data_IF_182728590693
#
_entry.id   IF_182728590693
#
_cell.length_a   1.000
_cell.length_b   1.000
_cell.length_c   1.000
_cell.angle_alpha   90.00
_cell.angle_beta   90.00
_cell.angle_gamma   90.00
#
_symmetry.space_group_name_H-M   'P 1'
#
loop_
_entity.id
_entity.type
_entity.pdbx_description
1 polymer ?
#
# COMPACT_ATOMS: atom_id res chain seq x y z
N UNK A 1 16.12 18.31 -12.57
CA UNK A 1 17.17 17.46 -12.14
C UNK A 1 17.76 17.37 -11.04
N UNK A 2 18.12 16.19 -10.36
CA UNK A 2 18.20 16.13 -8.94
C UNK A 2 18.82 16.75 -7.93
N UNK A 3 18.61 16.84 -6.52
CA UNK A 3 19.07 17.96 -5.55
C UNK A 3 20.66 18.16 -5.64
N UNK A 4 21.18 16.29 -5.97
CA UNK A 4 22.86 16.52 -6.10
C UNK A 4 23.55 17.55 -7.20
N UNK A 5 22.49 17.60 -8.06
CA UNK A 5 23.14 18.43 -9.85
C UNK A 5 23.96 19.66 -9.24
N UNK A 6 23.21 19.96 -8.10
CA UNK A 6 23.44 21.49 -7.80
C UNK A 6 23.97 22.84 -8.65
N UNK A 7 22.57 22.69 -9.51
CA UNK A 7 22.87 23.80 -10.52
C UNK A 7 22.24 24.90 -9.74
N UNK A 8 23.10 26.05 -10.72
CA UNK A 8 22.82 27.89 -10.34
C UNK A 8 21.91 28.26 -11.31
N UNK A 9 21.37 29.64 -11.10
CA UNK A 9 20.58 29.77 -11.96
C UNK A 9 20.90 30.49 -13.42
N UNK A 10 21.65 30.39 -13.36
CA UNK A 10 22.38 30.58 -14.97
C UNK A 10 22.09 29.26 -16.12
N UNK A 11 22.53 28.49 -14.95
CA UNK A 11 22.50 26.35 -15.37
C UNK A 11 21.21 26.75 -15.83
N UNK A 12 20.22 26.68 -14.88
CA UNK A 12 19.06 26.37 -15.13
C UNK A 12 18.33 27.29 -16.28
N UNK A 13 19.22 28.23 -16.58
CA UNK A 13 18.01 29.27 -17.42
C UNK A 13 18.78 28.40 -18.84
N UNK A 14 19.89 28.25 -18.62
CA UNK A 14 20.61 27.57 -20.42
C UNK A 14 19.61 26.50 -20.58
N UNK A 15 19.66 25.43 -19.73
CA UNK A 15 18.43 24.39 -19.89
C UNK A 15 17.25 24.54 -20.22
N UNK A 16 16.85 25.81 -19.83
CA UNK A 16 15.68 25.82 -19.90
C UNK A 16 15.28 26.20 -22.00
N UNK A 17 16.56 27.08 -22.18
CA UNK A 17 16.50 27.76 -23.36
C UNK A 17 16.61 26.67 -24.35
N UNK A 18 17.52 25.31 -23.59
CA UNK A 18 18.23 24.52 -24.81
C UNK A 18 16.43 23.28 -24.75
N UNK A 19 16.03 23.40 -23.60
CA UNK A 19 14.50 22.79 -23.49
C UNK A 19 13.69 23.27 -24.67
N UNK A 20 13.46 24.44 -24.47
CA UNK A 20 12.47 25.01 -25.12
C UNK A 20 12.35 25.52 -26.53
N UNK A 21 13.99 25.08 -27.24
CA UNK A 21 14.51 25.14 -28.35
C UNK A 21 13.94 23.38 -29.18
N UNK A 22 14.57 22.10 -28.45
CA UNK A 22 14.47 20.85 -28.75
C UNK A 22 12.67 20.82 -28.94
N UNK A 23 11.91 21.33 -28.20
CA UNK A 23 10.63 21.01 -28.70
C UNK A 23 10.32 22.22 -29.62
N UNK A 24 10.63 22.53 -29.72
CA UNK A 24 10.40 23.40 -30.82
C UNK A 24 9.56 25.46 -30.93
N UNK A 25 9.77 25.41 -29.08
CA UNK A 25 9.47 26.82 -28.73
C UNK A 25 10.59 27.58 -28.66
N UNK A 26 11.79 27.48 -29.51
CA UNK A 26 12.81 28.29 -29.19
C UNK A 26 12.59 29.52 -29.97
N UNK A 27 11.81 30.30 -30.63
CA UNK A 27 11.80 31.36 -30.46
C UNK A 27 10.57 32.08 -30.01
N UNK A 28 9.75 31.42 -29.10
CA UNK A 28 8.56 31.62 -28.52
C UNK A 28 9.17 32.50 -27.14
N UNK A 29 8.17 33.70 -27.22
CA UNK A 29 8.83 34.29 -25.62
C UNK A 29 8.44 33.03 -24.14
N UNK A 30 8.87 33.01 -23.26
CA UNK A 30 8.72 32.40 -22.16
C UNK A 30 9.49 32.94 -21.27
N UNK A 31 8.86 32.60 -19.72
CA UNK A 31 9.16 32.84 -18.14
C UNK A 31 9.76 31.67 -17.41
N UNK A 32 10.39 31.57 -16.54
CA UNK A 32 10.84 30.49 -15.99
C UNK A 32 11.03 30.70 -14.69
N UNK A 33 10.25 29.98 -13.94
CA UNK A 33 10.08 29.84 -12.54
C UNK A 33 10.60 29.15 -11.72
N UNK A 34 11.68 29.58 -10.98
CA UNK A 34 12.53 28.81 -10.00
C UNK A 34 11.43 28.45 -8.93
N UNK A 35 11.85 27.18 -8.51
CA UNK A 35 10.86 26.65 -6.89
C UNK A 35 11.37 26.07 -6.13
N UNK A 36 11.69 26.80 -4.71
CA UNK A 36 12.07 25.77 -4.22
C UNK A 36 11.47 25.18 -2.47
N UNK A 37 10.12 24.85 -3.29
CA UNK A 37 9.24 24.63 -2.00
C UNK A 37 8.94 22.86 -1.81
N UNK A 38 9.77 22.48 -2.56
CA UNK A 38 10.33 20.94 -2.74
C UNK A 38 11.34 20.18 -2.62
N UNK A 39 11.68 19.34 -1.94
CA UNK A 39 12.99 18.92 -1.49
C UNK A 39 13.88 18.58 -2.95
N UNK A 40 13.55 18.72 -4.21
CA UNK A 40 14.03 19.30 -5.57
C UNK A 40 14.06 20.59 -6.12
N UNK A 41 15.10 20.97 -5.97
CA UNK A 41 14.99 22.02 -6.73
C UNK A 41 14.58 21.57 -9.00
N UNK A 42 13.18 22.64 -8.64
CA UNK A 42 12.66 22.99 -10.16
C UNK A 42 12.29 23.90 -10.59
N UNK A 43 12.06 23.71 -11.92
CA UNK A 43 11.38 25.10 -12.76
C UNK A 43 10.24 24.93 -13.74
N UNK A 44 9.83 25.85 -13.42
CA UNK A 44 8.49 26.09 -14.38
C UNK A 44 8.36 27.15 -15.48
N UNK A 45 8.26 26.61 -16.95
CA UNK A 45 8.44 27.60 -17.97
C UNK A 45 6.76 27.62 -18.47
N UNK A 46 6.71 29.28 -18.73
CA UNK A 46 5.86 29.30 -19.34
C UNK A 46 5.66 29.99 -20.77
N UNK A 47 5.14 29.89 -21.45
CA UNK A 47 5.27 30.06 -23.23
C UNK A 47 3.90 29.91 -23.83
N UNK A 48 3.86 30.82 -25.16
CA UNK A 48 2.80 30.30 -25.66
C UNK A 48 2.51 29.78 -26.84
N UNK A 49 1.56 28.92 -27.49
CA UNK A 49 1.49 27.27 -28.00
C UNK A 49 1.62 28.28 -29.59
N UNK A 50 1.34 29.18 -30.04
CA UNK A 50 0.93 29.96 -30.98
C UNK A 50 2.47 31.04 -31.60
N UNK A 51 2.69 30.60 -32.84
CA UNK A 51 3.63 31.39 -33.46
C UNK A 51 3.17 32.62 -33.95
N UNK A 52 3.85 33.23 -34.86
CA UNK A 52 4.42 34.74 -35.33
C UNK A 52 2.95 35.03 -36.29
N UNK A 53 3.20 33.69 -36.93
CA UNK A 53 1.75 33.61 -38.15
C UNK A 53 0.83 33.10 -37.76
N UNK A 54 0.50 33.46 -35.96
CA UNK A 54 -0.73 32.40 -35.89
C UNK A 54 -1.35 30.94 -35.64
N UNK A 55 -0.22 30.46 -35.78
CA UNK A 55 -0.42 28.67 -36.11
C UNK A 55 0.16 28.24 -34.81
N UNK A 56 -0.47 27.01 -34.25
CA UNK A 56 -0.31 26.20 -33.33
C UNK A 56 0.92 25.81 -33.40
N UNK A 57 2.07 25.81 -32.59
CA UNK A 57 2.77 25.10 -32.69
C UNK A 57 2.62 23.58 -32.68
N UNK A 58 3.47 22.44 -32.73
CA UNK A 58 3.35 21.12 -33.01
C UNK A 58 3.48 20.26 -31.38
N UNK A 59 2.00 20.15 -30.59
CA UNK A 59 2.68 19.39 -29.67
C UNK A 59 1.79 17.95 -29.90
N UNK A 60 2.16 17.33 -31.18
CA UNK A 60 1.53 15.80 -30.97
C UNK A 60 2.72 15.51 -30.25
N UNK A 61 2.55 13.90 -29.48
CA UNK A 61 3.33 12.95 -28.89
C UNK A 61 4.31 14.27 -28.09
N UNK A 62 3.98 15.29 -27.82
CA UNK A 62 4.55 16.17 -26.53
C UNK A 62 5.49 15.47 -25.51
N UNK A 63 4.55 14.92 -24.70
CA UNK A 63 5.52 13.80 -23.68
C UNK A 63 6.44 12.89 -24.33
N UNK A 64 6.27 12.09 -25.27
CA UNK A 64 7.66 11.71 -25.97
C UNK A 64 8.89 12.30 -26.07
N UNK A 65 8.56 12.83 -27.16
CA UNK A 65 9.61 14.56 -27.28
C UNK A 65 10.09 14.86 -26.07
N UNK A 66 9.25 15.46 -25.23
CA UNK A 66 9.73 16.13 -23.84
C UNK A 66 10.27 15.22 -22.93
N UNK A 67 10.68 13.73 -23.07
CA UNK A 67 11.42 12.80 -22.50
C UNK A 67 12.46 12.51 -23.07
N UNK A 68 12.62 12.45 -24.20
CA UNK A 68 13.39 12.47 -25.54
C UNK A 68 14.55 13.73 -25.42
N UNK A 69 13.76 14.65 -25.10
CA UNK A 69 14.77 15.85 -24.62
C UNK A 69 15.30 16.03 -23.42
N UNK A 70 14.52 15.79 -22.46
CA UNK A 70 14.69 15.78 -21.66
C UNK A 70 16.66 14.56 -21.25
N UNK A 71 16.23 13.71 -22.04
CA UNK A 71 17.41 12.51 -21.69
C UNK A 71 18.58 12.75 -21.99
N UNK A 72 18.53 13.90 -23.32
CA UNK A 72 19.46 14.45 -23.99
C UNK A 72 20.08 15.29 -23.58
N UNK A 73 19.53 16.11 -22.43
CA UNK A 73 19.76 17.35 -21.69
C UNK A 73 20.59 16.70 -20.52
N UNK A 74 19.99 15.61 -20.28
CA UNK A 74 20.44 15.23 -18.84
C UNK A 74 22.03 14.49 -19.20
N UNK A 75 22.25 13.63 -20.59
CA UNK A 75 23.72 13.70 -21.26
C UNK A 75 24.79 14.96 -21.46
N UNK A 76 24.24 15.98 -21.83
CA UNK A 76 24.54 17.34 -22.34
C UNK A 76 24.95 18.17 -20.93
N UNK A 77 24.35 17.99 -20.20
CA UNK A 77 24.71 18.93 -19.07
C UNK A 77 25.79 18.06 -18.04
N UNK A 78 25.61 16.84 -18.21
CA UNK A 78 25.99 15.63 -17.09
C UNK A 78 25.31 15.37 -15.72
N UNK A 79 23.94 15.62 -16.23
CA UNK A 79 22.81 15.44 -14.92
C UNK A 79 22.76 14.07 -14.67
N UNK A 80 22.43 13.90 -13.51
CA UNK A 80 21.72 12.20 -12.79
C UNK A 80 20.80 12.24 -14.26
N UNK A 81 20.82 10.72 -14.28
CA UNK A 81 19.85 10.23 -15.15
C UNK A 81 18.73 9.73 -14.31
N UNK A 82 17.61 11.00 -14.38
CA UNK A 82 16.44 10.31 -13.93
C UNK A 82 15.53 8.75 -13.56
N UNK A 83 15.57 8.16 -15.07
CA UNK A 83 15.75 6.67 -15.14
C UNK A 83 16.26 5.73 -14.35
N UNK A 84 17.82 5.87 -13.65
CA UNK A 84 18.68 5.33 -12.70
C UNK A 84 18.68 5.63 -11.55
N UNK A 85 18.14 6.59 -11.02
CA UNK A 85 17.69 7.31 -9.99
C UNK A 85 16.61 6.29 -9.43
N UNK A 86 15.52 5.98 -10.33
CA UNK A 86 14.27 4.96 -10.27
C UNK A 86 14.98 3.53 -9.91
N UNK A 87 15.90 3.27 -10.98
CA UNK A 87 16.47 1.84 -10.89
C UNK A 87 17.63 1.36 -9.43
N UNK A 88 18.12 2.75 -9.05
CA UNK A 88 18.86 2.76 -7.84
C UNK A 88 18.51 3.04 -6.59
N UNK A 89 16.92 3.14 -6.76
CA UNK A 89 16.78 3.52 -5.19
C UNK A 89 16.74 2.12 -4.51
N UNK A 90 17.18 2.01 -3.44
CA UNK A 90 17.39 0.86 -2.61
C UNK A 90 16.30 0.27 -2.07
N UNK A 91 15.51 -0.52 -2.10
CA UNK A 91 14.03 -1.06 -1.65
C UNK A 91 13.59 -0.11 -0.79
N UNK A 92 12.89 1.11 -1.51
CA UNK A 92 12.09 2.11 -1.01
C UNK A 92 12.12 2.49 0.50
N UNK A 93 12.63 3.15 1.45
CA UNK A 93 12.62 2.39 2.99
C UNK A 93 11.40 2.71 3.34
N UNK A 94 10.33 1.82 4.01
CA UNK A 94 9.02 2.31 4.55
C UNK A 94 9.08 3.25 5.65
N UNK A 95 8.76 4.12 5.21
CA UNK A 95 9.03 5.58 6.06
C UNK A 95 7.07 5.74 6.69
N UNK A 96 6.55 5.94 7.91
CA UNK A 96 5.69 6.65 8.24
C UNK A 96 5.04 7.80 7.94
N UNK A 97 3.91 8.43 7.29
CA UNK A 97 3.91 9.49 6.43
C UNK A 97 3.79 10.53 8.25
N UNK A 98 4.26 11.58 7.65
CA UNK A 98 4.32 12.70 9.17
C UNK A 98 4.22 14.16 8.30
N UNK A 99 2.67 14.31 9.31
CA UNK A 99 2.39 15.45 8.46
C UNK A 99 3.39 16.92 8.87
N UNK A 100 3.94 17.01 9.87
CA UNK A 100 5.10 17.79 10.38
C UNK A 100 5.96 18.31 9.06
N UNK A 101 6.41 17.34 8.35
CA UNK A 101 7.19 17.45 7.01
C UNK A 101 6.85 18.34 5.62
N UNK A 102 5.96 18.07 5.94
CA UNK A 102 4.51 18.74 4.64
C UNK A 102 4.56 17.62 3.26
N UNK A 103 4.09 18.33 2.24
CA UNK A 103 4.22 17.26 1.00
C UNK A 103 4.01 15.99 1.56
N UNK A 104 2.76 16.13 2.27
CA UNK A 104 2.02 14.59 2.75
C UNK A 104 1.39 14.10 1.51
N UNK A 105 1.69 14.50 0.01
CA UNK A 105 1.10 13.54 -0.61
C UNK A 105 1.96 12.60 -1.51
N UNK A 106 2.96 13.55 -1.60
CA UNK A 106 4.13 13.11 -2.03
C UNK A 106 5.02 11.92 -0.78
N UNK A 107 4.35 12.10 0.23
CA UNK A 107 4.94 10.99 1.32
C UNK A 107 3.98 9.74 1.16
N UNK A 108 2.54 9.92 0.70
CA UNK A 108 1.71 8.65 0.84
C UNK A 108 2.28 8.10 -0.53
N UNK A 109 2.22 8.79 -1.66
CA UNK A 109 3.19 8.67 -2.93
C UNK A 109 4.41 7.55 -2.72
N UNK A 110 5.25 7.67 -2.42
CA UNK A 110 6.14 6.71 -1.91
C UNK A 110 6.21 6.00 -1.06
N UNK A 111 5.37 5.86 0.11
CA UNK A 111 4.87 5.15 0.88
C UNK A 111 4.30 3.88 0.50
N UNK A 112 3.28 4.07 -0.62
CA UNK A 112 2.74 3.40 -1.42
C UNK A 112 2.90 2.72 -2.21
N UNK A 113 4.32 3.07 -2.83
CA UNK A 113 5.16 2.50 -4.00
C UNK A 113 6.11 1.56 -3.25
N UNK A 114 6.57 2.00 -2.33
CA UNK A 114 7.36 1.04 -0.88
C UNK A 114 6.93 -0.04 -0.77
N UNK A 115 5.53 -0.02 -0.34
CA UNK A 115 4.55 -1.08 0.02
C UNK A 115 4.20 -2.20 -1.28
N UNK A 116 4.01 -1.41 -2.26
CA UNK A 116 3.31 -2.28 -4.00
C UNK A 116 4.73 -2.83 -4.14
N UNK A 117 5.97 -2.65 -3.92
CA UNK A 117 7.39 -3.42 -4.63
C UNK A 117 7.95 -4.37 -3.55
N UNK A 118 7.47 -4.01 -2.72
CA UNK A 118 8.10 -4.77 -1.17
C UNK A 118 7.09 -6.23 -0.54
N UNK A 119 5.36 -5.62 -0.26
CA UNK A 119 4.96 -6.23 0.62
C UNK A 119 3.87 -7.47 -0.31
N UNK A 120 3.83 -8.32 0.14
CA UNK A 120 2.35 -9.24 -0.20
C UNK A 120 1.58 -8.89 1.11
N UNK A 121 0.22 -9.36 0.28
CA UNK A 121 -0.89 -9.30 0.56
C UNK A 121 -1.91 -9.71 -0.51
N UNK A 122 -3.21 -10.54 0.13
CA UNK A 122 -4.35 -11.22 -0.45
C UNK A 122 -5.61 -10.40 -0.43
N UNK A 123 -5.49 -9.63 0.46
CA UNK A 123 -6.95 -9.04 0.64
C UNK A 123 -6.87 -7.58 0.88
N UNK A 124 -7.81 -6.42 0.58
CA UNK A 124 -8.12 -4.97 0.45
C UNK A 124 -8.11 -5.04 1.91
N UNK A 125 -8.24 -5.68 3.25
CA UNK A 125 -8.14 -5.70 4.47
C UNK A 125 -6.81 -5.55 4.83
N UNK A 126 -5.99 -6.21 4.43
CA UNK A 126 -4.63 -7.02 4.26
C UNK A 126 -4.14 -5.36 4.19
N UNK A 127 -3.90 -5.02 3.03
CA UNK A 127 -3.99 -3.86 2.61
C UNK A 127 -3.92 -2.66 3.34
N UNK A 128 -4.92 -2.33 3.82
CA UNK A 128 -5.58 -1.19 4.75
C UNK A 128 -4.59 -1.09 5.77
N UNK A 129 -4.63 -2.30 6.45
CA UNK A 129 -4.30 -3.01 7.95
C UNK A 129 -2.66 -2.31 7.97
N UNK A 130 -1.80 -2.55 6.51
CA UNK A 130 -0.24 -2.46 6.41
C UNK A 130 -0.41 -0.80 6.66
N UNK A 131 -1.60 0.07 5.59
CA UNK A 131 -1.18 1.28 5.17
C UNK A 131 -1.43 2.05 6.72
N UNK A 132 -1.98 1.75 8.06
CA UNK A 132 -2.42 1.74 9.11
C UNK A 132 -1.46 1.59 9.44
N UNK A 133 -0.25 0.89 9.99
CA UNK A 133 0.58 1.16 10.56
C UNK A 133 1.85 2.45 9.73
N UNK A 134 1.27 2.81 8.79
CA UNK A 134 2.26 4.02 8.30
C UNK A 134 1.65 5.18 8.19
N UNK A 135 0.67 5.38 9.10
CA UNK A 135 -0.36 6.59 8.89
C UNK A 135 -0.88 7.32 7.90
N UNK A 136 -1.49 5.70 7.39
CA UNK A 136 -2.70 5.69 5.46
C UNK A 136 -3.52 5.86 6.01
N UNK A 137 -4.78 6.37 5.62
CA UNK A 137 -6.16 5.29 5.96
C UNK A 137 -6.60 5.37 4.06
N UNK A 138 -6.76 4.05 3.59
CA UNK A 138 -7.35 3.29 2.58
C UNK A 138 -8.31 3.55 2.50
N UNK A 139 -9.94 3.87 1.71
CA UNK A 139 -11.21 3.52 1.87
C UNK A 139 -11.50 3.59 0.07
N UNK A 140 -12.41 2.67 0.17
CA UNK A 140 -12.95 2.40 -1.44
C UNK A 140 -14.51 3.36 -0.91
N UNK A 141 -14.13 4.06 -2.58
CA UNK A 141 -15.60 5.20 -2.19
C UNK A 141 -16.52 3.77 -3.50
N UNK A 142 -17.27 3.82 -3.71
CA UNK A 142 -18.55 3.79 -5.08
C UNK A 142 -19.08 4.88 -5.53
N UNK A 143 -19.36 5.35 -6.23
CA UNK A 143 -20.19 5.93 -6.60
C UNK A 143 -20.63 5.35 -8.24
N UNK A 144 -21.72 6.53 -8.80
CA UNK A 144 -22.29 6.03 -10.27
C UNK A 144 -21.80 7.59 -10.83
N UNK A 145 -20.96 6.99 -12.23
CA UNK A 145 -21.03 8.45 -13.25
C UNK A 145 -21.87 8.00 -14.49
N UNK A 146 -22.59 8.96 -15.01
CA UNK A 146 -23.48 8.52 -16.30
C UNK A 146 -24.06 7.21 -16.34
N UNK A 147 -24.91 6.90 -15.36
CA UNK A 147 -25.40 5.57 -15.38
C UNK A 147 -24.21 3.74 -15.17
N UNK A 148 -23.03 4.56 -15.04
CA UNK A 148 -22.01 3.38 -14.88
C UNK A 148 -21.34 3.38 -13.18
N UNK A 149 -21.65 2.62 -12.35
CA UNK A 149 -20.90 2.17 -10.78
C UNK A 149 -19.47 2.06 -11.06
N UNK A 150 -18.77 2.91 -10.44
CA UNK A 150 -17.59 2.88 -10.91
C UNK A 150 -17.10 2.96 -8.96
N UNK A 151 -15.91 1.72 -8.71
CA UNK A 151 -15.36 1.72 -7.24
C UNK A 151 -13.50 2.45 -7.53
N UNK A 152 -13.92 3.67 -6.70
CA UNK A 152 -13.08 4.49 -6.27
C UNK A 152 -11.86 4.21 -5.34
N UNK A 153 -10.58 4.56 -5.14
CA UNK A 153 -10.00 4.21 -4.10
C UNK A 153 -9.44 5.59 -3.80
N UNK A 154 -9.23 6.06 -2.32
CA UNK A 154 -9.06 7.03 -1.88
C UNK A 154 -7.95 6.98 -0.69
N UNK A 155 -6.71 7.78 -0.89
CA UNK A 155 -5.76 7.78 0.41
C UNK A 155 -5.95 9.20 1.47
N UNK A 156 -5.86 8.89 2.53
CA UNK A 156 -5.74 10.32 3.57
C UNK A 156 -4.56 10.11 4.84
N UNK A 157 -3.62 10.87 4.80
CA UNK A 157 -2.63 10.74 6.16
C UNK A 157 -3.64 10.79 6.80
N UNK A 158 -3.23 9.85 8.25
CA UNK A 158 -3.81 9.77 9.38
C UNK A 158 -2.61 10.35 10.36
N UNK A 159 -2.82 10.73 12.02
CA UNK A 159 -1.78 10.49 13.20
C UNK A 159 -1.21 9.34 13.77
N UNK A 160 -0.46 9.49 14.55
CA UNK A 160 -0.27 7.68 14.94
C UNK A 160 -1.63 7.21 16.22
N UNK A 161 -2.76 8.28 16.16
CA UNK A 161 -3.67 7.88 16.79
C UNK A 161 -4.69 7.16 15.72
N UNK A 162 -4.82 6.93 14.76
CA UNK A 162 -5.69 6.54 13.11
C UNK A 162 -6.41 7.74 12.94
N UNK A 163 -6.50 8.43 13.51
CA UNK A 163 -7.39 9.79 13.11
C UNK A 163 -6.79 10.30 12.31
N UNK A 164 -7.54 10.62 11.02
CA UNK A 164 -7.71 11.16 9.30
C UNK A 164 -7.58 13.09 9.62
N UNK A 165 -5.68 13.43 9.03
CA UNK A 165 -5.73 14.67 9.33
C UNK A 165 -5.39 15.01 8.24
N UNK A 166 -5.52 14.38 6.98
CA UNK A 166 -5.37 15.12 5.85
C UNK A 166 -6.57 15.00 4.50
N UNK A 167 -7.11 15.81 4.07
CA UNK A 167 -8.00 16.13 2.32
C UNK A 167 -7.94 14.64 1.76
N UNK A 168 -8.83 13.75 1.53
CA UNK A 168 -8.87 12.42 0.45
C UNK A 168 -7.78 12.75 -0.58
N UNK A 169 -7.13 12.05 -1.14
CA UNK A 169 -6.43 12.05 -2.17
C UNK A 169 -7.03 10.75 -3.12
N UNK A 170 -7.60 11.05 -4.76
CA UNK A 170 -7.84 10.18 -5.01
C UNK A 170 -6.51 8.93 -5.64
N UNK A 171 -6.42 7.72 -5.89
CA UNK A 171 -5.35 6.56 -6.45
C UNK A 171 -5.54 7.45 -7.50
N UNK A 172 -6.40 7.97 -8.52
CA UNK A 172 -5.97 8.27 -9.70
C UNK A 172 -4.57 9.38 -9.60
N UNK A 173 -4.02 9.78 -8.78
CA UNK A 173 -3.09 11.27 -8.52
C UNK A 173 -1.90 10.56 -8.55
N UNK A 174 -1.96 9.07 -8.08
CA UNK A 174 -0.78 7.80 -7.54
C UNK A 174 -0.20 7.40 -9.34
N UNK A 175 -1.48 7.32 -9.65
CA UNK A 175 -0.88 6.35 -10.78
C UNK A 175 -2.55 4.92 -10.87
N UNK A 176 -2.28 4.41 -11.92
CA UNK A 176 -3.32 3.44 -12.40
C UNK A 176 -3.52 2.26 -11.30
N UNK A 177 -2.07 1.54 -10.65
CA UNK A 177 -1.87 0.73 -10.10
C UNK A 177 -1.91 0.78 -8.55
N UNK A 178 -2.13 2.07 -8.47
CA UNK A 178 -3.16 1.94 -6.61
C UNK A 178 -4.62 1.82 -7.12
N UNK A 179 -5.25 2.19 -8.19
CA UNK A 179 -6.46 2.09 -7.53
C UNK A 179 -7.05 0.55 -7.74
N UNK A 180 -8.33 0.72 -7.83
CA UNK A 180 -9.05 -0.87 -7.73
C UNK A 180 -8.73 -1.70 -8.35
N UNK A 181 -8.70 -1.56 -9.93
CA UNK A 181 -8.23 -2.77 -11.01
C UNK A 181 -6.86 -2.72 -10.22
N UNK A 182 -5.98 -2.31 -10.02
CA UNK A 182 -4.61 -2.36 -9.83
C UNK A 182 -4.19 -3.19 -9.23
N UNK A 183 -4.65 -2.53 -7.60
CA UNK A 183 -4.86 -3.39 -6.52
C UNK A 183 -5.35 -4.51 -6.84
N UNK A 184 -6.70 -4.89 -7.32
CA UNK A 184 -7.31 -6.40 -7.88
C UNK A 184 -6.58 -7.33 -8.44
N UNK A 185 -5.53 -7.10 -9.58
CA UNK A 185 -4.29 -7.66 -10.08
C UNK A 185 -3.57 -8.20 -9.42
N UNK A 186 -3.13 -7.38 -8.58
CA UNK A 186 -1.88 -7.54 -7.51
C UNK A 186 -2.73 -8.66 -6.52
N UNK A 187 -3.56 -8.41 -5.95
CA UNK A 187 -4.00 -9.20 -4.73
C UNK A 187 -4.19 -10.73 -5.39
N UNK A 188 -4.55 -10.71 -6.68
CA UNK A 188 -5.16 -12.08 -7.56
C UNK A 188 -3.38 -13.08 -7.78
N UNK A 189 -2.74 -12.20 -8.32
CA UNK A 189 -1.29 -12.43 -8.16
C UNK A 189 -1.07 -13.13 -7.13
N UNK A 190 -0.96 -12.26 -5.66
CA UNK A 190 -0.53 -12.48 -4.45
C UNK A 190 -1.11 -14.03 -3.87
N UNK A 191 -2.27 -14.39 -4.40
CA UNK A 191 -3.32 -15.61 -3.95
C UNK A 191 -2.95 -16.86 -4.69
N UNK A 192 -2.78 -16.49 -6.29
CA UNK A 192 -1.81 -17.80 -7.00
C UNK A 192 -0.91 -17.87 -6.47
N UNK A 193 0.00 -17.08 -5.94
CA UNK A 193 1.55 -17.33 -5.59
C UNK A 193 1.46 -18.03 -4.45
N UNK A 194 0.71 -17.62 -3.33
CA UNK A 194 0.21 -18.12 -1.99
C UNK A 194 0.01 -19.89 -2.25
N UNK A 195 -0.78 -19.96 -2.98
CA UNK A 195 -1.57 -21.20 -3.70
C UNK A 195 -0.23 -22.60 -3.76
N UNK A 196 0.40 -21.60 -4.79
CA UNK A 196 1.84 -22.39 -5.34
C UNK A 196 2.90 -22.43 -4.30
N UNK A 197 2.39 -22.24 -3.06
CA UNK A 197 3.57 -22.49 -1.82
C UNK A 197 4.68 -21.38 -2.38
N UNK A 198 4.59 -20.48 -2.91
CA UNK A 198 5.84 -19.64 -2.81
C UNK A 198 5.93 -18.60 -2.06
N UNK A 199 4.95 -18.10 -0.89
CA UNK A 199 5.09 -17.91 0.45
C UNK A 199 4.11 -18.16 1.23
N UNK A 200 3.95 -17.80 2.43
CA UNK A 200 3.16 -18.54 3.47
C UNK A 200 3.49 -18.20 4.81
N UNK A 201 2.71 -18.33 5.84
CA UNK A 201 2.72 -17.66 6.98
C UNK A 201 3.80 -18.38 8.13
N UNK A 202 4.99 -18.54 7.72
CA UNK A 202 5.45 -19.22 9.05
C UNK A 202 5.72 -18.26 10.34
N UNK A 203 5.24 -17.28 10.50
CA UNK A 203 5.24 -16.89 11.77
C UNK A 203 3.88 -17.40 12.72
N UNK A 204 3.47 -18.74 12.48
CA UNK A 204 2.41 -19.05 13.17
C UNK A 204 3.01 -19.41 14.50
N UNK A 205 4.24 -19.79 14.84
CA UNK A 205 4.86 -20.44 16.16
C UNK A 205 5.33 -18.97 17.03
N UNK A 206 5.74 -17.87 16.23
CA UNK A 206 5.87 -16.73 16.89
C UNK A 206 5.01 -15.97 17.60
N UNK A 207 4.03 -16.05 16.66
CA UNK A 207 2.28 -15.39 17.10
C UNK A 207 1.92 -16.07 18.37
N UNK A 208 2.01 -17.15 18.34
CA UNK A 208 1.76 -18.37 19.16
C UNK A 208 2.41 -18.64 20.76
N UNK A 209 3.54 -18.16 20.71
CA UNK A 209 4.42 -18.07 22.23
C UNK A 209 4.19 -16.64 22.91
N UNK A 210 4.18 -15.70 21.48
CA UNK A 210 3.55 -14.35 21.81
C UNK A 210 2.07 -14.47 22.18
N UNK A 211 1.29 -14.94 22.21
CA UNK A 211 0.28 -15.03 22.86
C UNK A 211 -0.24 -15.72 24.04
N UNK A 212 1.06 -16.84 24.55
CA UNK A 212 1.14 -17.19 25.71
C UNK A 212 1.55 -16.52 26.96
N UNK A 213 2.79 -15.93 26.27
CA UNK A 213 3.52 -15.27 26.95
C UNK A 213 2.81 -13.45 27.94
N UNK A 214 2.14 -13.15 26.81
CA UNK A 214 1.65 -11.34 27.21
C UNK A 214 0.63 -12.10 28.17
N UNK A 215 0.18 -10.78 28.67
CA UNK A 215 -0.64 -10.54 29.95
C UNK A 215 -1.51 -9.34 29.42
N UNK A 216 -1.42 -8.76 27.99
CA UNK A 216 -2.05 -7.26 28.01
C UNK A 216 -1.75 -7.31 26.45
N UNK A 217 -2.82 -6.58 25.86
CA UNK A 217 -2.52 -5.99 24.56
C UNK A 217 -1.46 -5.67 23.98
N UNK A 218 -1.07 -4.73 24.92
CA UNK A 218 0.07 -3.69 24.68
C UNK A 218 1.85 -4.32 24.20
N UNK A 219 1.54 -5.37 26.10
CA UNK A 219 2.71 -6.47 26.00
C UNK A 219 2.59 -7.86 24.64
N UNK A 220 1.57 -8.08 24.29
CA UNK A 220 1.23 -8.98 23.18
C UNK A 220 2.11 -8.19 21.72
N UNK A 221 1.84 -7.03 21.43
CA UNK A 221 2.15 -6.00 20.20
C UNK A 221 3.67 -6.04 20.86
N UNK A 222 4.33 -5.38 21.55
CA UNK A 222 5.76 -5.68 22.35
C UNK A 222 6.60 -6.86 21.89
N UNK A 223 6.08 -7.21 22.28
CA UNK A 223 6.49 -9.54 21.99
C UNK A 223 6.57 -9.45 20.33
N UNK A 224 5.71 -9.21 19.68
CA UNK A 224 5.45 -9.43 18.59
C UNK A 224 6.84 -8.01 17.91
N UNK A 225 6.49 -7.49 18.22
CA UNK A 225 8.00 -6.03 17.52
C UNK A 225 8.94 -6.69 17.79
N UNK A 226 9.58 -7.30 18.96
CA UNK A 226 11.14 -7.88 19.09
C UNK A 226 11.05 -8.73 18.07
N UNK A 227 10.11 -9.70 17.15
CA UNK A 227 10.21 -10.82 16.65
C UNK A 227 10.14 -10.00 14.84
N UNK A 228 10.32 -8.95 14.96
CA UNK A 228 9.93 -8.28 13.63
C UNK A 228 8.15 -8.05 12.98
N UNK A 229 7.67 -8.15 13.80
CA UNK A 229 6.07 -8.69 13.69
C UNK A 229 5.14 -7.66 14.26
N UNK A 230 4.30 -7.12 13.13
CA UNK A 230 2.88 -6.27 13.82
C UNK A 230 1.83 -6.45 13.83
N UNK A 231 0.85 -6.38 14.82
CA UNK A 231 -0.45 -6.65 14.48
C UNK A 231 -1.71 -5.50 14.27
N UNK A 232 -2.56 -5.70 13.71
CA UNK A 232 -3.27 -4.61 13.53
C UNK A 232 -4.83 -5.17 14.07
N UNK A 233 -5.83 -4.75 15.03
CA UNK A 233 -7.01 -5.26 15.92
C UNK A 233 -8.08 -4.03 15.02
N UNK A 234 -8.68 -4.96 14.47
CA UNK A 234 -9.64 -3.89 13.82
C UNK A 234 -10.82 -3.86 14.83
N UNK A 235 -11.11 -3.32 15.37
CA UNK A 235 -12.62 -2.65 16.29
C UNK A 235 -13.75 -2.26 15.67
N UNK A 236 -14.90 -2.43 16.27
CA UNK A 236 -16.38 -2.22 15.91
C UNK A 236 -16.20 -0.95 17.09
N UNK A 237 -17.44 -0.45 16.68
CA UNK A 237 -17.40 0.72 17.57
C UNK A 237 -18.02 0.46 19.35
N UNK A 238 -18.75 -0.95 19.18
CA UNK A 238 -18.19 -1.41 20.35
C UNK A 238 -17.15 -1.96 21.20
N UNK A 239 -15.97 -1.86 20.78
CA UNK A 239 -14.83 -2.30 20.92
C UNK A 239 -14.43 -4.02 20.44
N UNK A 240 -15.90 -4.64 20.12
CA UNK A 240 -15.10 -6.08 19.94
C UNK A 240 -14.88 -6.08 18.40
N UNK A 241 -13.00 -7.21 18.38
CA UNK A 241 -12.24 -7.20 17.51
C UNK A 241 -13.22 -8.36 16.69
N UNK A 242 -12.98 -7.45 15.19
CA UNK A 242 -13.98 -8.18 14.00
C UNK A 242 -12.93 -8.80 12.88
N UNK A 243 -11.49 -8.38 13.04
CA UNK A 243 -10.27 -8.93 12.02
C UNK A 243 -9.01 -8.31 12.78
N UNK A 244 -8.23 -9.52 12.64
CA UNK A 244 -6.77 -9.30 13.17
C UNK A 244 -6.09 -9.57 11.64
N UNK A 245 -4.88 -9.00 11.96
CA UNK A 245 -3.69 -8.91 10.67
C UNK A 245 -2.07 -8.29 10.91
N UNK A 246 -1.67 -9.73 10.76
CA UNK A 246 -0.77 -9.69 11.15
C UNK A 246 0.37 -9.44 10.15
N UNK A 247 1.56 -8.16 10.56
CA UNK A 247 2.63 -7.54 9.60
C UNK A 247 3.88 -9.05 9.36
N UNK A 248 4.55 -9.69 8.84
CA UNK A 248 5.82 -9.87 8.83
C UNK A 248 6.61 -8.88 7.82
N UNK A 249 7.64 -8.37 8.53
CA UNK A 249 8.54 -7.13 8.07
C UNK A 249 9.73 -7.58 7.62
N UNK A 250 10.31 -8.79 8.27
CA UNK A 250 11.64 -9.73 7.72
C UNK A 250 11.41 -9.72 6.26
N UNK A 251 9.78 -11.10 6.27
CA UNK A 251 9.73 -11.79 4.85
C UNK A 251 8.80 -10.56 4.16
N UNK A 252 8.32 -9.24 4.53
CA UNK A 252 7.83 -8.49 3.51
C UNK A 252 6.20 -9.18 3.54
N UNK A 253 5.51 -9.52 4.14
CA UNK A 253 4.05 -10.58 4.11
C UNK A 253 3.19 -10.25 5.55
N UNK A 254 1.48 -10.06 4.39
CA UNK A 254 0.77 -9.57 5.57
C UNK A 254 -0.24 -10.84 5.58
N UNK A 255 -0.53 -10.99 6.42
CA UNK A 255 -1.85 -12.04 6.92
C UNK A 255 -2.79 -11.61 7.74
N UNK A 256 -3.97 -11.88 7.09
CA UNK A 256 -5.30 -12.23 8.39
C UNK A 256 -4.94 -13.14 8.72
N UNK A 257 -5.37 -13.05 10.33
CA UNK A 257 -4.91 -14.34 11.44
C UNK A 257 -6.14 -15.60 11.25
N UNK A 258 -7.31 -15.25 10.58
CA UNK A 258 -7.98 -16.22 9.97
C UNK A 258 -7.14 -17.84 9.27
N UNK A 259 -6.59 -16.97 8.47
CA UNK A 259 -5.68 -17.31 7.31
C UNK A 259 -4.45 -18.07 7.95
N UNK A 260 -4.13 -18.01 9.20
CA UNK A 260 -3.06 -18.74 9.94
C UNK A 260 -3.29 -19.83 10.29
N UNK A 261 -4.84 -19.63 11.35
CA UNK A 261 -5.56 -20.78 12.01
C UNK A 261 -6.50 -20.74 12.59
N UNK A 262 -7.18 -21.15 12.58
CA UNK A 262 -8.50 -20.86 13.54
C UNK A 262 -8.13 -19.97 14.86
N UNK A 263 -7.52 -20.61 15.57
CA UNK A 263 -6.47 -20.07 16.72
C UNK A 263 -5.84 -18.97 16.99
N UNK A 264 -6.11 -17.88 14.99
CA UNK A 264 -5.57 -16.50 15.38
C UNK A 264 -6.61 -15.54 14.62
N UNK A 265 -7.97 -16.56 14.97
CA UNK A 265 -9.21 -15.82 14.27
C UNK A 265 -9.63 -14.62 15.76
N UNK A 266 -10.00 -13.54 15.04
CA UNK A 266 -10.85 -12.30 15.96
C UNK A 266 -11.69 -12.90 16.87
N UNK A 267 -12.18 -13.69 17.19
CA UNK A 267 -13.30 -14.60 18.22
C UNK A 267 -12.18 -14.89 19.58
N UNK A 268 -11.18 -15.55 19.07
CA UNK A 268 -9.95 -16.23 19.92
C UNK A 268 -9.35 -14.53 20.73
N UNK A 269 -9.21 -13.87 19.73
CA UNK A 269 -8.38 -12.60 20.63
C UNK A 269 -9.43 -11.92 21.17
N UNK A 270 -10.85 -11.80 21.21
CA UNK A 270 -11.63 -10.86 21.45
C UNK A 270 -11.74 -11.60 22.96
N UNK A 271 -11.59 -13.35 23.02
CA UNK A 271 -11.55 -14.11 24.40
C UNK A 271 -10.30 -13.79 25.08
N UNK A 272 -9.11 -13.29 24.51
CA UNK A 272 -7.80 -13.63 25.22
C UNK A 272 -7.75 -11.95 25.59
N UNK A 273 -8.07 -10.87 24.93
CA UNK A 273 -8.06 -9.40 25.10
C UNK A 273 -9.13 -9.77 26.62
N UNK A 274 -10.23 -9.50 26.86
CA UNK A 274 -11.16 -10.10 27.94
C UNK A 274 -10.75 -10.93 29.39
N UNK A 275 -9.75 -11.69 29.28
CA UNK A 275 -9.37 -12.62 29.59
C UNK A 275 -7.85 -11.83 29.88
N UNK A 276 -7.53 -11.18 29.61
CA UNK A 276 -5.95 -9.47 29.83
C UNK A 276 -6.62 -9.09 30.86
N UNK A 277 -7.82 -8.40 30.66
CA UNK A 277 -8.21 -7.56 31.40
C UNK A 277 -9.18 -7.36 32.52
N UNK A 278 -9.53 -9.12 32.67
CA UNK A 278 -9.93 -9.42 34.14
C UNK A 278 -9.17 -9.87 35.12
N UNK A 279 -7.87 -9.77 34.42
CA UNK A 279 -6.46 -10.48 35.61
C UNK A 279 -6.30 -9.42 36.38
N UNK A 280 -5.98 -9.56 37.95
CA UNK A 280 -5.97 -9.06 39.39
C UNK A 280 -4.70 -8.75 38.74
N UNK A 281 -3.69 -7.45 39.18
CA UNK A 281 -2.88 -6.75 38.69
C UNK A 281 -1.78 -7.83 39.49
N UNK A 282 -1.83 -8.71 40.80
CA UNK A 282 -1.24 -9.37 41.75
C UNK A 282 -1.02 -10.91 41.31
N UNK A 283 -1.98 -11.12 40.38
CA UNK A 283 -2.01 -12.93 40.27
C UNK A 283 -1.26 -12.94 38.55
N UNK A 284 -1.01 -11.65 38.16
CA UNK A 284 -0.68 -11.80 36.65
C UNK A 284 1.12 -12.18 36.59
N UNK A 285 1.40 -12.28 37.46
CA UNK A 285 3.05 -12.61 37.75
C UNK A 285 3.04 -14.62 38.18
N UNK A 286 2.26 -15.21 38.42
CA UNK A 286 2.10 -16.73 38.97
C UNK A 286 1.27 -17.25 37.32
N UNK A 287 0.88 -16.77 36.76
CA UNK A 287 0.02 -17.26 35.56
C UNK A 287 0.83 -18.06 34.44
N UNK A 288 0.81 -19.20 34.59
CA UNK A 288 1.48 -20.44 33.11
C UNK A 288 0.01 -20.14 32.25
N UNK A 289 0.15 -19.07 31.10
CA UNK A 289 -1.30 -18.88 29.84
C UNK A 289 -2.66 -19.95 30.10
N UNK A 290 -3.59 -19.28 29.50
CA UNK A 290 -4.61 -19.01 29.90
C UNK A 290 -5.42 -21.14 29.27
N UNK A 291 -6.06 -21.13 30.32
CA UNK A 291 -6.88 -22.59 29.54
C UNK A 291 -7.50 -22.35 28.74
N UNK A 292 -7.48 -21.15 27.69
CA UNK A 292 -7.70 -20.99 26.49
C UNK A 292 -6.84 -21.68 25.23
N UNK A 293 -5.58 -21.90 25.87
CA UNK A 293 -5.02 -22.13 24.68
C UNK A 293 -4.79 -23.79 25.00
N UNK A 294 -5.38 -24.61 26.11
CA UNK A 294 -5.65 -25.87 25.86
C UNK A 294 -6.97 -26.23 25.20
N UNK A 295 -7.74 -25.27 24.73
CA UNK A 295 -8.45 -25.59 23.92
C UNK A 295 -8.64 -25.15 22.82
N UNK A 296 -7.55 -24.19 22.18
CA UNK A 296 -6.97 -23.81 20.35
C UNK A 296 -5.54 -24.49 20.40
N UNK A 297 -4.69 -24.75 21.32
CA UNK A 297 -3.28 -24.97 21.16
C UNK A 297 -2.77 -26.31 20.76
N UNK A 298 -3.42 -26.88 20.82
CA UNK A 298 -3.25 -28.48 20.55
C UNK A 298 -2.63 -28.43 19.40
N UNK A 299 -2.60 -27.66 18.32
CA UNK A 299 -2.53 -28.07 17.16
C UNK A 299 -1.00 -27.47 16.17
N UNK A 300 -0.53 -26.52 17.43
CA UNK A 300 0.70 -25.87 17.40
C UNK A 300 2.46 -26.80 18.12
N UNK A 301 2.16 -28.00 18.77
CA UNK A 301 3.31 -28.46 19.66
C UNK A 301 3.95 -29.55 18.70
N UNK A 302 3.32 -29.94 17.70
CA UNK A 302 3.89 -31.03 16.64
C UNK A 302 4.06 -30.29 15.34
N UNK A 303 5.21 -30.68 14.68
CA UNK A 303 5.50 -29.48 13.11
C UNK A 303 4.55 -30.03 12.52
N UNK A 304 3.81 -30.69 12.35
CA UNK A 304 1.98 -31.07 11.25
C UNK A 304 1.37 -29.33 11.34
N UNK A 305 1.46 -28.91 12.00
CA UNK A 305 0.90 -27.36 11.35
C UNK A 305 1.09 -27.11 10.06
N UNK A 306 2.47 -27.65 9.53
CA UNK A 306 2.97 -26.78 8.43
C UNK A 306 2.45 -27.75 6.80
N UNK A 307 1.82 -29.23 7.68
CA UNK A 307 1.84 -30.25 6.61
C UNK A 307 0.15 -29.89 6.37
N UNK A 308 -0.61 -29.93 7.57
CA UNK A 308 -2.43 -29.38 7.78
C UNK A 308 -2.53 -27.89 7.30
N UNK A 309 -1.74 -27.28 6.75
CA UNK A 309 -2.11 -26.22 6.50
C UNK A 309 -1.99 -25.55 4.88
N UNK A 310 -0.70 -26.98 4.64
CA UNK A 310 -0.96 -27.22 3.28
C UNK A 310 -2.22 -28.04 2.60
N UNK A 311 -2.97 -28.65 3.57
CA UNK A 311 -3.92 -29.83 3.00
C UNK A 311 -5.16 -29.19 3.14
N UNK A 312 -5.27 -28.28 3.86
CA UNK A 312 -6.74 -27.18 4.64
C UNK A 312 -7.22 -26.50 3.19
N UNK A 313 -6.34 -26.56 2.29
CA UNK A 313 -7.24 -25.20 1.47
C UNK A 313 -8.20 -26.19 0.08
N UNK A 314 -8.41 -27.37 0.26
CA UNK A 314 -9.54 -28.00 -0.39
C UNK A 314 -10.19 -27.90 0.94
N UNK A 315 -11.61 -27.37 1.32
CA UNK A 315 -13.04 -26.92 1.30
C UNK A 315 -13.26 -25.30 1.99
N UNK A 316 -14.34 -24.88 1.19
CA UNK A 316 -15.51 -24.39 1.82
C UNK A 316 -15.88 -23.52 3.08
N UNK A 317 -15.55 -22.25 2.90
CA UNK A 317 -16.84 -21.40 3.57
C UNK A 317 -17.54 -21.41 5.29
N UNK A 318 -16.37 -20.92 5.93
CA UNK A 318 -17.09 -20.39 7.07
C UNK A 318 -17.38 -19.43 7.18
N UNK A 319 -18.83 -19.00 7.80
CA UNK A 319 -19.32 -17.44 7.46
C UNK A 319 -18.81 -15.94 8.27
N UNK A 320 -17.95 -16.08 8.87
CA UNK A 320 -17.32 -15.29 9.81
C UNK A 320 -16.40 -14.37 8.85
N UNK A 321 -16.39 -14.48 7.55
CA UNK A 321 -15.88 -13.36 7.15
C UNK A 321 -16.73 -12.02 6.90
N UNK A 322 -15.35 -11.37 7.08
CA UNK A 322 -15.61 -9.68 6.81
C UNK A 322 -16.99 -9.39 6.12
N UNK A 323 -18.14 -8.89 6.13
CA UNK A 323 -18.47 -8.41 4.82
C UNK A 323 -18.40 -8.16 3.78
N UNK A 324 -17.40 -7.04 4.14
CA UNK A 324 -16.57 -6.19 2.95
C UNK A 324 -15.76 -6.99 2.20
N UNK A 325 -15.11 -8.19 2.40
CA UNK A 325 -14.52 -8.85 2.13
C UNK A 325 -15.01 -9.96 0.99
N UNK A 326 -16.05 -10.39 1.90
CA UNK A 326 -16.84 -11.33 0.95
C UNK A 326 -17.57 -10.44 0.13
N UNK A 327 -18.03 -9.22 -0.41
CA UNK A 327 -18.89 -8.83 -1.00
C UNK A 327 -17.65 -8.30 -2.11
N UNK A 328 -16.51 -8.43 -1.57
CA UNK A 328 -15.31 -8.20 -2.89
C UNK A 328 -14.53 -9.32 -3.25
N UNK A 329 -15.27 -10.11 -2.56
CA UNK A 329 -14.70 -12.04 -3.19
C UNK A 329 -15.69 -12.01 -4.28
N UNK A 330 -17.16 -11.77 -3.71
CA UNK A 330 -18.30 -12.58 -4.88
C UNK A 330 -18.06 -10.89 -6.49
N UNK A 331 -17.61 -10.07 -6.17
CA UNK A 331 -17.74 -9.23 -6.90
C UNK A 331 -16.43 -9.65 -7.94
N UNK A 332 -15.06 -9.85 -7.55
CA UNK A 332 -14.24 -10.79 -8.30
C UNK A 332 -14.55 -11.79 -9.15
N UNK A 333 -15.25 -12.81 -8.52
CA UNK A 333 -15.88 -13.87 -9.43
C UNK A 333 -16.85 -13.46 -10.57
N UNK A 334 -17.90 -12.04 -10.23
CA UNK A 334 -18.73 -11.83 -11.40
C UNK A 334 -17.94 -11.05 -12.19
N UNK A 335 -16.57 -10.48 -12.81
CA UNK A 335 -15.85 -10.20 -13.58
C UNK A 335 -15.33 -11.29 -14.72
N UNK A 336 -15.13 -12.21 -13.62
CA UNK A 336 -14.59 -13.83 -14.86
C UNK A 336 -15.45 -14.48 -15.89
N UNK A 337 -16.92 -14.04 -15.85
CA UNK A 337 -17.74 -14.32 -17.05
C UNK A 337 -18.22 -13.64 -17.77
N UNK A 338 -17.07 -14.58 -19.35
CA UNK A 338 -17.30 -13.77 -19.86
C UNK A 338 -18.81 -13.18 -21.10
N UNK A 339 -19.04 -12.49 -21.43
CA UNK A 339 -20.19 -11.99 -22.08
C UNK A 339 -20.31 -12.86 -23.32
N UNK A 340 -21.16 -13.60 -23.39
CA UNK A 340 -21.98 -14.36 -24.23
C UNK A 340 -22.00 -13.57 -25.58
N UNK A 341 -21.41 -13.34 -26.68
CA UNK A 341 -21.61 -11.97 -27.89
C UNK A 341 -22.48 -13.01 -28.73
N UNK A 342 -23.94 -12.19 -28.45
CA UNK A 342 -24.82 -12.35 -28.93
C UNK A 342 -24.95 -12.72 -30.77
N UNK A 343 -24.61 -13.46 -31.29
CA UNK A 343 -24.27 -13.53 -32.87
C UNK A 343 -25.96 -13.02 -33.24
N UNK A 344 -25.74 -11.91 -33.88
CA UNK A 344 -27.33 -11.45 -34.83
C UNK A 344 -27.28 -12.37 -35.97
N UNK A 345 -28.02 -13.10 -36.18
CA UNK A 345 -28.24 -14.32 -37.47
C UNK A 345 -29.01 -13.07 -38.21
N UNK A 346 -28.56 -13.26 -39.45
CA UNK A 346 -29.28 -12.36 -40.97
C UNK A 346 -30.98 -12.77 -40.92
#
# INVERSE_FOLDING_TARGET
PAPEDRLDNARLMELAEKYMNKMGYGQQPFIVYRHGDTCNTHVHIVSVCIDDDGRKIKDSYEHRRSMAACRELEQEFGLRNGADAERQNPKAELKKVDISKGDVRHQIGNTLKAVLESYRFQTFGEYAALLSTLNIEVRQVRGEYKGTAYTGIIYSATDDRGKVVSPPVKSARFGKRFGDAGLSERMMRHVRDFKEGKWGPAIAGKVARAMRDARSEQEFKELLKQGQLDVVFRKNDSGRIYGVTFMDHDRREVFNGSRMGKEFSANVFNDLVKWWDGIPRQEKESFSGPELWKRYGHSVEDGSALEQAAGIFSMDTNPAVDSEEAAFRRRMKRKKKPQKRKSRGI
#
